data_IF_797634740002
#
_entry.id   IF_797634740002
#
_cell.length_a   1.000
_cell.length_b   1.000
_cell.length_c   1.000
_cell.angle_alpha   90.00
_cell.angle_beta   90.00
_cell.angle_gamma   90.00
#
_symmetry.space_group_name_H-M   'P 1'
#
loop_
_entity.id
_entity.type
_entity.pdbx_description
1 polymer ?
#
# COMPACT_ATOMS: atom_id res chain seq x y z
N UNK A 1 -11.73 4.10 28.85
CA UNK A 1 -11.85 3.33 27.44
C UNK A 1 -13.38 2.95 27.23
N UNK A 2 -13.55 3.09 25.94
CA UNK A 2 -14.56 2.97 24.99
C UNK A 2 -14.29 1.18 24.73
N UNK A 3 -15.69 0.45 25.53
CA UNK A 3 -15.94 -0.89 24.88
C UNK A 3 -15.95 -0.99 23.67
N UNK A 4 -15.71 -2.27 23.48
CA UNK A 4 -15.75 -2.27 21.94
C UNK A 4 -17.32 -2.24 21.36
N UNK A 5 -17.83 -2.97 22.11
CA UNK A 5 -19.24 -3.41 21.96
C UNK A 5 -20.52 -2.03 22.17
N UNK A 6 -20.18 -1.25 22.23
CA UNK A 6 -20.55 -0.04 23.05
C UNK A 6 -19.90 1.31 21.67
N UNK A 7 -19.04 1.27 20.96
CA UNK A 7 -18.48 1.71 19.99
C UNK A 7 -19.68 2.33 18.62
N UNK A 8 -19.87 0.98 18.24
CA UNK A 8 -20.55 0.55 16.72
C UNK A 8 -22.28 1.07 16.87
N UNK A 9 -22.49 2.64 17.36
CA UNK A 9 -23.76 2.50 17.68
C UNK A 9 -23.90 4.24 16.93
N UNK A 10 -24.98 4.64 16.69
CA UNK A 10 -25.04 6.37 16.60
C UNK A 10 -24.89 7.18 17.26
N UNK A 11 -25.30 6.97 18.66
CA UNK A 11 -25.02 7.70 19.69
C UNK A 11 -23.33 8.03 19.73
N UNK A 12 -22.39 6.81 20.26
CA UNK A 12 -21.04 7.11 20.23
C UNK A 12 -20.18 7.91 18.66
N UNK A 13 -21.02 7.45 17.65
CA UNK A 13 -20.47 8.33 16.62
C UNK A 13 -20.73 10.09 17.02
N UNK A 14 -21.93 9.94 16.98
CA UNK A 14 -21.97 11.83 17.58
C UNK A 14 -21.65 12.35 19.09
N UNK A 15 -21.17 11.70 19.91
CA UNK A 15 -20.23 11.85 21.38
C UNK A 15 -18.53 11.74 20.51
N UNK A 16 -17.99 10.83 19.92
CA UNK A 16 -16.69 11.01 19.13
C UNK A 16 -16.51 11.76 18.23
N UNK A 17 -17.66 11.97 17.62
CA UNK A 17 -17.30 12.97 16.25
C UNK A 17 -17.92 14.67 16.94
N UNK A 18 -18.45 15.25 17.98
CA UNK A 18 -19.14 16.37 18.35
C UNK A 18 -19.99 17.02 17.72
N UNK A 19 -20.47 16.02 16.61
CA UNK A 19 -21.45 16.15 15.83
C UNK A 19 -22.78 16.68 15.43
N UNK A 20 -23.68 17.54 14.75
CA UNK A 20 -25.08 17.48 15.17
C UNK A 20 -26.25 16.96 14.47
N UNK A 21 -26.96 16.14 15.05
CA UNK A 21 -27.94 15.41 13.86
C UNK A 21 -28.72 16.45 12.94
N UNK A 22 -28.52 16.61 12.07
CA UNK A 22 -30.12 17.08 11.08
C UNK A 22 -31.27 16.26 11.12
N UNK A 23 -30.75 14.77 10.86
CA UNK A 23 -32.00 13.46 11.52
C UNK A 23 -31.70 12.68 12.42
N UNK A 24 -31.69 12.48 13.61
CA UNK A 24 -31.55 11.89 14.53
C UNK A 24 -32.48 9.66 14.01
N UNK A 25 -31.20 8.59 14.54
CA UNK A 25 -31.25 7.66 14.30
C UNK A 25 -32.79 7.48 15.24
N UNK A 26 -33.80 6.95 14.74
CA UNK A 26 -34.75 6.22 15.26
C UNK A 26 -34.25 4.86 16.63
N UNK A 27 -33.33 4.69 17.08
CA UNK A 27 -32.49 4.09 17.66
C UNK A 27 -31.11 4.66 17.95
N UNK A 28 -31.01 5.14 19.14
CA UNK A 28 -29.69 5.66 19.06
C UNK A 28 -28.12 4.78 19.63
N UNK A 29 -29.02 3.86 19.77
CA UNK A 29 -28.18 2.15 20.80
C UNK A 29 -28.60 1.06 19.57
N UNK A 30 -28.96 1.33 18.74
CA UNK A 30 -28.63 0.24 17.09
C UNK A 30 -27.35 -0.01 16.66
N UNK A 31 -27.48 -1.14 16.75
CA UNK A 31 -25.53 -1.50 16.26
C UNK A 31 -25.42 -0.94 14.99
N UNK A 32 -24.69 -0.27 14.47
CA UNK A 32 -23.60 -0.32 13.20
C UNK A 32 -23.08 -1.24 12.83
N UNK A 33 -23.31 -1.64 11.44
CA UNK A 33 -22.81 -2.52 10.48
C UNK A 33 -21.32 -2.76 10.49
N UNK A 34 -20.73 -0.84 10.42
CA UNK A 34 -19.42 -1.03 10.11
C UNK A 34 -19.32 0.61 8.88
N UNK A 35 -18.31 1.08 8.08
CA UNK A 35 -18.44 1.68 7.43
C UNK A 35 -17.85 1.82 6.35
N UNK A 36 -18.77 2.79 5.08
CA UNK A 36 -18.28 3.00 3.88
C UNK A 36 -17.57 4.57 3.62
N UNK A 37 -16.94 4.94 2.41
CA UNK A 37 -16.75 5.78 1.90
C UNK A 37 -17.40 5.77 0.26
N UNK A 38 -17.06 4.47 -0.20
CA UNK A 38 -18.06 3.94 -1.48
C UNK A 38 -19.11 3.58 -1.47
N UNK A 39 -20.07 4.56 -1.89
CA UNK A 39 -21.93 4.68 -1.93
C UNK A 39 -21.91 3.30 -2.96
N UNK A 40 -21.00 2.74 -3.95
CA UNK A 40 -21.06 1.28 -4.72
C UNK A 40 -21.54 0.27 -3.79
N UNK A 41 -20.20 0.16 -2.87
CA UNK A 41 -19.70 -0.99 -1.88
C UNK A 41 -20.81 -0.90 -0.62
N UNK A 42 -21.57 -0.14 0.05
CA UNK A 42 -21.92 -0.16 1.33
C UNK A 42 -22.86 -1.14 1.33
N UNK A 43 -23.16 -1.80 2.47
CA UNK A 43 -24.29 -2.57 2.60
C UNK A 43 -25.10 -2.20 3.44
N UNK A 44 -26.46 -2.90 4.02
CA UNK A 44 -27.53 -2.07 4.63
C UNK A 44 -26.45 -2.15 6.30
N UNK A 45 -27.20 -1.12 6.87
CA UNK A 45 -27.03 -1.04 8.31
C UNK A 45 -25.29 -0.56 8.36
N UNK A 46 -24.44 -0.15 7.79
CA UNK A 46 -23.47 0.59 7.49
C UNK A 46 -23.20 2.32 7.70
N UNK A 47 -22.45 2.86 8.12
CA UNK A 47 -22.48 4.38 8.37
C UNK A 47 -21.37 4.87 6.59
N UNK A 48 -22.58 5.85 6.37
CA UNK A 48 -21.78 6.28 4.82
C UNK A 48 -21.19 7.68 5.68
N UNK A 49 -19.74 7.60 4.99
CA UNK A 49 -18.74 9.08 5.16
C UNK A 49 -19.10 10.04 3.91
N UNK A 50 -19.61 11.15 3.32
CA UNK A 50 -19.75 11.79 2.80
C UNK A 50 -18.90 12.75 2.74
N UNK A 51 -17.93 12.00 1.73
CA UNK A 51 -16.14 12.86 1.50
C UNK A 51 -16.49 13.42 0.28
N UNK A 52 -16.00 14.92 0.05
CA UNK A 52 -15.83 16.32 -0.81
C UNK A 52 -14.35 15.64 -1.29
N UNK A 53 -14.56 15.10 -2.53
CA UNK A 53 -12.69 14.80 -3.30
C UNK A 53 -12.74 15.87 -4.55
N UNK A 54 -11.85 15.89 -5.07
CA UNK A 54 -11.49 16.91 -6.73
C UNK A 54 -12.78 16.51 -8.02
N UNK A 55 -13.24 15.27 -7.93
CA UNK A 55 -13.78 14.83 -8.74
C UNK A 55 -15.38 14.55 -8.39
N UNK A 56 -15.57 14.56 -7.36
CA UNK A 56 -16.60 13.49 -6.68
C UNK A 56 -17.43 14.04 -5.71
N UNK A 57 -18.40 14.88 -4.66
CA UNK A 57 -19.10 15.30 -4.34
C UNK A 57 -20.04 14.04 -3.09
N UNK A 58 -19.55 13.32 -2.12
CA UNK A 58 -20.50 12.38 -1.67
C UNK A 58 -21.42 12.78 -0.81
N UNK A 59 -21.91 13.72 -0.74
CA UNK A 59 -23.22 14.11 -0.59
C UNK A 59 -24.61 13.98 -1.43
N UNK A 60 -23.57 13.98 -2.84
CA UNK A 60 -24.40 13.92 -3.94
C UNK A 60 -25.04 12.30 -4.26
N UNK A 61 -24.63 11.60 -2.99
CA UNK A 61 -25.07 9.73 -3.12
C UNK A 61 -25.73 9.38 -2.15
N UNK A 62 -26.27 10.99 -1.43
CA UNK A 62 -27.18 10.70 0.19
C UNK A 62 -28.71 9.72 -0.05
N UNK A 63 -29.21 9.69 -1.46
CA UNK A 63 -30.19 9.16 -1.44
C UNK A 63 -30.23 7.54 -1.88
N UNK A 64 -28.90 7.71 -2.76
CA UNK A 64 -28.54 6.18 -3.06
C UNK A 64 -27.97 5.46 -2.30
N UNK A 65 -27.27 6.04 -0.89
CA UNK A 65 -26.83 5.28 0.47
C UNK A 65 -28.25 4.85 1.12
N UNK A 66 -28.83 5.71 1.18
CA UNK A 66 -30.53 5.41 1.91
C UNK A 66 -31.13 4.25 1.03
N UNK A 67 -31.28 4.36 -0.09
CA UNK A 67 -31.69 2.93 -0.75
C UNK A 67 -30.95 1.59 -0.48
N UNK A 68 -29.71 1.86 -0.37
CA UNK A 68 -28.62 0.70 -0.41
C UNK A 68 -29.15 0.22 1.09
N UNK A 69 -29.78 1.11 2.54
CA UNK A 69 -29.65 0.86 3.41
C UNK A 69 -28.79 1.47 4.95
N UNK A 70 -28.43 2.74 4.12
CA UNK A 70 -27.22 3.07 5.22
C UNK A 70 -28.20 3.16 6.38
N UNK A 71 -27.96 3.03 7.27
CA UNK A 71 -28.24 3.53 8.21
C UNK A 71 -27.69 4.84 9.07
N UNK A 72 -26.97 5.40 9.07
CA UNK A 72 -26.23 6.27 9.12
C UNK A 72 -25.39 7.28 8.06
N UNK A 73 -25.58 8.62 7.99
CA UNK A 73 -24.52 9.55 6.71
C UNK A 73 -23.44 10.78 7.71
N UNK A 74 -22.14 10.96 7.70
CA UNK A 74 -21.57 11.89 8.05
C UNK A 74 -21.95 12.53 6.97
N UNK A 75 -22.11 13.82 7.59
CA UNK A 75 -22.15 14.84 6.71
C UNK A 75 -21.44 16.22 6.52
N UNK A 76 -21.00 17.13 6.04
CA UNK A 76 -20.64 18.25 6.70
C UNK A 76 -20.80 19.32 6.45
N UNK A 77 -22.13 19.29 5.38
CA UNK A 77 -23.03 20.36 5.53
C UNK A 77 -24.42 20.53 5.83
N UNK A 78 -24.86 21.44 5.85
CA UNK A 78 -26.73 21.17 6.44
C UNK A 78 -27.43 20.68 4.65
N UNK A 79 -27.76 19.67 5.41
CA UNK A 79 -29.35 18.70 3.98
C UNK A 79 -30.30 18.41 4.91
N UNK A 80 -31.24 18.29 3.87
CA UNK A 80 -32.66 18.05 4.49
C UNK A 80 -33.16 16.65 4.52
N UNK A 81 -33.74 16.46 5.50
CA UNK A 81 -33.87 14.68 5.58
C UNK A 81 -34.63 14.56 4.79
N UNK A 82 -33.89 13.12 4.12
CA UNK A 82 -34.59 12.27 3.19
C UNK A 82 -35.81 12.32 3.57
N UNK A 83 -36.51 11.77 2.66
CA UNK A 83 -37.95 11.14 2.65
C UNK A 83 -37.82 9.50 3.24
N UNK A 84 -38.54 9.29 3.88
CA UNK A 84 -38.27 7.59 4.24
C UNK A 84 -38.68 7.07 2.78
N UNK A 85 -37.63 5.32 2.45
CA UNK A 85 -37.45 5.16 1.36
C UNK A 85 -39.05 3.83 1.70
N UNK A 86 -38.97 3.29 0.24
CA UNK A 86 -39.88 2.13 0.44
C UNK A 86 -39.27 0.85 1.33
N UNK A 87 -38.14 1.07 2.46
CA UNK A 87 -37.99 0.34 3.83
C UNK A 87 -38.27 0.75 5.12
N UNK A 88 -39.04 1.57 5.36
CA UNK A 88 -39.26 2.75 5.80
C UNK A 88 -38.31 3.45 6.58
N UNK A 89 -37.50 2.88 7.11
CA UNK A 89 -36.37 3.89 7.76
C UNK A 89 -35.67 4.44 7.12
N UNK A 90 -36.00 6.19 8.03
CA UNK A 90 -35.27 7.13 7.32
C UNK A 90 -33.69 7.33 7.73
N UNK A 91 -32.65 7.47 6.74
CA UNK A 91 -31.44 7.76 7.18
C UNK A 91 -31.26 8.94 8.17
N UNK A 92 -30.57 8.14 8.94
CA UNK A 92 -29.86 9.50 10.34
C UNK A 92 -29.02 10.18 9.67
N UNK A 93 -28.78 11.75 9.59
CA UNK A 93 -27.81 12.46 9.57
C UNK A 93 -27.38 13.08 10.87
N UNK A 94 -25.46 12.88 10.74
CA UNK A 94 -24.95 13.21 11.53
C UNK A 94 -24.25 14.54 11.00
N UNK A 95 -24.32 15.71 11.40
CA UNK A 95 -23.53 16.58 10.49
C UNK A 95 -22.20 16.71 11.54
N UNK A 96 -20.84 17.30 10.91
CA UNK A 96 -19.68 17.28 11.61
C UNK A 96 -19.09 18.20 10.71
N UNK A 97 -17.82 18.88 11.55
CA UNK A 97 -17.37 20.14 10.98
C UNK A 97 -16.52 19.36 9.49
N UNK A 98 -15.99 18.43 10.02
CA UNK A 98 -15.12 17.99 8.61
C UNK A 98 -15.54 16.21 8.75
N UNK A 99 -16.18 15.63 7.81
CA UNK A 99 -15.97 13.96 7.31
C UNK A 99 -14.92 13.31 7.81
N UNK A 100 -13.55 14.03 6.97
CA UNK A 100 -12.40 13.05 6.98
C UNK A 100 -11.97 13.27 8.32
N UNK A 101 -11.62 14.57 9.01
CA UNK A 101 -11.60 14.86 10.68
C UNK A 101 -12.56 13.80 11.46
N UNK A 102 -13.99 13.79 11.21
CA UNK A 102 -14.49 12.68 11.73
C UNK A 102 -13.76 11.46 11.61
N UNK A 103 -13.49 10.82 9.90
CA UNK A 103 -13.41 9.70 10.04
C UNK A 103 -12.12 9.82 10.87
N UNK A 104 -11.11 9.71 11.02
CA UNK A 104 -9.78 10.16 11.56
C UNK A 104 -10.36 10.01 12.97
N UNK A 105 -11.00 10.75 13.74
CA UNK A 105 -11.37 10.75 15.05
C UNK A 105 -11.95 9.57 15.92
N UNK A 106 -12.61 8.71 14.79
CA UNK A 106 -13.61 7.37 15.16
C UNK A 106 -12.14 6.43 14.94
N UNK A 107 -11.60 6.92 13.99
CA UNK A 107 -10.13 5.87 13.83
C UNK A 107 -9.09 5.38 15.28
N UNK A 108 -9.43 6.60 15.32
CA UNK A 108 -7.91 6.70 16.78
C UNK A 108 -8.96 6.17 17.77
N UNK A 109 -10.46 6.51 17.76
CA UNK A 109 -11.00 6.06 19.24
C UNK A 109 -11.03 4.58 19.30
N UNK A 110 -11.49 3.90 17.78
CA UNK A 110 -11.48 2.57 17.58
C UNK A 110 -10.44 1.93 17.99
N UNK A 111 -9.19 2.61 17.09
CA UNK A 111 -7.54 1.84 17.54
C UNK A 111 -7.28 1.74 19.43
N UNK A 112 -8.20 2.81 20.74
CA UNK A 112 -7.87 2.55 21.94
C UNK A 112 -8.67 1.30 22.09
N UNK A 113 -10.14 0.99 21.73
CA UNK A 113 -11.19 -0.39 21.95
C UNK A 113 -10.14 -1.44 21.25
N UNK A 114 -9.49 -1.54 20.20
CA UNK A 114 -8.92 -2.22 19.79
C UNK A 114 -7.39 -2.76 20.36
N UNK A 115 -7.05 -2.11 21.20
CA UNK A 115 -5.82 -1.95 21.76
C UNK A 115 -6.03 -2.96 23.30
N UNK A 116 -7.35 -1.95 23.91
CA UNK A 116 -8.37 -2.71 25.39
C UNK A 116 -8.39 -4.37 25.31
N UNK A 117 -9.10 -4.38 23.56
CA UNK A 117 -9.43 -6.21 23.80
C UNK A 117 -8.05 -6.88 23.10
N UNK A 118 -7.02 -6.26 23.08
CA UNK A 118 -5.94 -6.82 23.33
C UNK A 118 -5.37 -7.55 21.51
N UNK A 119 -5.55 -6.78 20.81
CA UNK A 119 -5.36 -6.56 19.33
C UNK A 119 -4.28 -5.67 18.91
N UNK A 120 -2.53 -6.39 18.76
CA UNK A 120 -1.68 -5.65 18.13
C UNK A 120 -1.63 -4.82 17.02
N UNK A 121 -1.56 -3.57 16.87
CA UNK A 121 -1.25 -3.03 15.76
C UNK A 121 0.03 -2.68 15.51
N UNK A 122 0.81 -3.75 14.44
CA UNK A 122 1.83 -3.50 13.43
C UNK A 122 1.91 -2.73 12.19
N UNK A 123 2.66 -1.08 12.13
CA UNK A 123 2.35 -0.31 11.51
C UNK A 123 3.81 -0.71 10.45
N UNK A 124 3.68 -0.23 9.47
CA UNK A 124 4.60 -0.43 8.24
C UNK A 124 4.64 0.60 7.38
N UNK A 125 5.62 1.14 6.96
CA UNK A 125 6.50 2.43 6.71
C UNK A 125 8.00 2.29 6.41
N UNK A 126 8.29 3.08 5.03
CA UNK A 126 9.15 3.62 4.38
C UNK A 126 9.31 3.40 2.76
N UNK A 127 10.36 3.65 2.20
CA UNK A 127 10.13 4.00 0.61
C UNK A 127 9.61 2.71 -0.09
N UNK A 128 10.54 1.80 -0.07
CA UNK A 128 10.18 0.29 -0.43
C UNK A 128 9.95 -0.42 -0.03
N UNK A 129 8.65 -1.65 -0.30
CA UNK A 129 8.18 -3.22 0.04
C UNK A 129 7.05 -2.88 1.52
N UNK A 130 6.87 -1.78 1.47
CA UNK A 130 5.77 -1.42 2.24
C UNK A 130 4.61 -2.50 2.09
N UNK A 131 4.09 -2.84 0.79
CA UNK A 131 2.84 -3.77 0.97
C UNK A 131 3.30 -5.05 0.48
N UNK A 132 4.34 -5.40 0.13
CA UNK A 132 4.82 -6.50 0.58
C UNK A 132 5.53 -7.10 1.40
N UNK A 133 5.94 -6.35 2.80
CA UNK A 133 5.99 -6.74 4.05
C UNK A 133 4.81 -7.09 5.04
N UNK A 134 4.05 -5.79 4.67
CA UNK A 134 2.49 -6.17 5.01
C UNK A 134 1.93 -7.33 4.84
N UNK A 135 1.81 -7.90 3.62
CA UNK A 135 1.64 -9.11 3.61
C UNK A 135 2.49 -9.97 3.53
N UNK A 136 2.81 -9.90 3.80
CA UNK A 136 4.34 -10.94 4.35
C UNK A 136 4.09 -11.30 6.16
N UNK A 137 4.08 -9.57 6.71
CA UNK A 137 3.45 -9.93 7.82
C UNK A 137 2.34 -10.50 8.32
N UNK A 138 1.29 -10.09 7.35
CA UNK A 138 0.11 -11.12 7.97
C UNK A 138 -0.35 -12.57 7.43
N UNK A 139 0.64 -12.91 6.47
CA UNK A 139 0.61 -14.36 6.14
C UNK A 139 1.22 -15.00 6.90
N UNK A 140 2.48 -14.29 7.33
CA UNK A 140 3.15 -15.33 8.94
C UNK A 140 2.63 -15.14 9.83
N UNK A 141 1.82 -14.11 10.45
CA UNK A 141 0.89 -14.32 11.80
C UNK A 141 -0.27 -15.43 11.46
N UNK A 142 -1.01 -15.17 10.02
CA UNK A 142 -1.81 -16.55 9.71
C UNK A 142 -1.57 -17.98 10.14
N UNK A 143 -0.46 -17.95 9.39
CA UNK A 143 0.10 -19.58 9.53
C UNK A 143 0.35 -19.59 11.04
N UNK A 144 0.80 -18.69 12.32
CA UNK A 144 1.20 -18.98 12.90
C UNK A 144 0.18 -19.31 14.04
N UNK A 145 -1.22 -19.12 13.21
CA UNK A 145 -2.39 -19.56 14.08
C UNK A 145 -3.05 -18.36 14.71
N UNK A 146 -2.91 -16.72 14.30
CA UNK A 146 -3.48 -16.06 14.59
C UNK A 146 -4.50 -15.32 13.53
N UNK A 147 -5.17 -14.49 13.98
CA UNK A 147 -6.79 -14.45 13.61
C UNK A 147 -6.77 -12.62 13.43
N UNK A 148 -6.23 -12.18 12.75
CA UNK A 148 -6.27 -10.42 12.47
C UNK A 148 -6.83 -9.98 10.72
N UNK A 149 -6.38 -8.71 10.73
CA UNK A 149 -6.64 -8.15 9.64
C UNK A 149 -5.12 -7.49 8.85
N UNK A 150 -5.87 -7.01 7.77
CA UNK A 150 -4.72 -5.70 7.27
C UNK A 150 -5.01 -4.75 6.28
N UNK A 151 -4.23 -4.22 5.89
CA UNK A 151 -4.85 -2.97 5.13
C UNK A 151 -5.12 -3.31 3.63
N UNK A 152 -6.41 -2.94 3.03
CA UNK A 152 -6.94 -3.33 1.99
C UNK A 152 -5.90 -2.61 0.74
N UNK A 153 -5.70 -3.34 -0.11
CA UNK A 153 -4.98 -2.72 -1.24
C UNK A 153 -3.91 -1.86 -0.73
N UNK A 154 -3.74 -1.06 -1.22
CA UNK A 154 -2.66 0.62 -0.80
C UNK A 154 -3.24 1.21 0.12
N UNK A 155 -3.91 1.26 1.43
CA UNK A 155 -4.88 1.93 1.96
C UNK A 155 -3.96 2.66 2.96
N UNK A 156 -2.89 3.77 2.62
CA UNK A 156 -2.28 3.98 3.61
C UNK A 156 -1.87 5.78 3.64
N UNK A 157 -3.21 6.11 3.08
CA UNK A 157 -3.07 7.60 2.76
C UNK A 157 -4.12 7.93 4.33
N UNK A 158 -4.47 9.47 4.62
CA UNK A 158 -5.66 9.83 5.14
C UNK A 158 -6.73 9.71 5.34
N UNK A 159 -7.29 9.10 4.14
CA UNK A 159 -8.64 8.32 4.46
C UNK A 159 -8.11 6.44 4.65
N UNK A 160 -7.24 5.86 4.10
CA UNK A 160 -6.99 4.61 3.84
C UNK A 160 -6.57 3.75 4.53
N UNK A 161 -6.00 4.66 6.06
CA UNK A 161 -5.78 4.53 7.07
C UNK A 161 -6.63 4.28 8.55
N UNK A 162 -7.06 5.38 8.28
CA UNK A 162 -8.22 5.41 9.11
C UNK A 162 -9.75 4.29 8.82
N UNK A 163 -9.59 4.01 7.54
CA UNK A 163 -10.51 3.05 6.79
C UNK A 163 -9.95 1.72 7.37
N UNK A 164 -8.98 1.42 7.53
CA UNK A 164 -7.90 0.36 7.92
C UNK A 164 -7.98 -0.14 9.57
N UNK A 165 -8.28 0.87 10.43
CA UNK A 165 -8.34 0.85 11.53
C UNK A 165 -9.86 0.60 11.94
N UNK A 166 -10.96 1.60 11.06
CA UNK A 166 -12.42 0.98 11.21
C UNK A 166 -12.59 -0.64 10.68
N UNK A 167 -12.32 -0.90 9.92
CA UNK A 167 -12.26 -2.26 9.07
C UNK A 167 -12.04 -3.58 10.03
N UNK A 168 -10.87 -3.02 11.14
CA UNK A 168 -10.32 -4.28 11.87
C UNK A 168 -11.66 -4.74 13.09
N UNK A 169 -11.77 -5.87 13.72
CA UNK A 169 -12.71 -6.24 14.59
C UNK A 169 -12.07 -6.31 16.08
N UNK A 170 -12.70 -6.25 17.09
CA UNK A 170 -12.03 -6.52 18.37
C UNK A 170 -11.93 -7.95 18.61
N UNK A 171 -12.02 -8.72 17.76
CA UNK A 171 -11.58 -10.38 18.67
C UNK A 171 -10.31 -10.51 17.46
N UNK A 172 -9.97 -9.39 16.64
CA UNK A 172 -8.45 -10.07 16.15
C UNK A 172 -7.45 -9.73 17.24
N UNK A 173 -6.38 -10.50 17.12
CA UNK A 173 -5.16 -10.40 17.24
C UNK A 173 -4.33 -9.57 16.94
N UNK A 174 -4.45 -9.81 15.54
CA UNK A 174 -3.46 -8.28 15.19
C UNK A 174 -4.17 -7.74 14.18
N UNK A 175 -3.51 -6.55 13.98
CA UNK A 175 -3.91 -5.34 12.66
C UNK A 175 -2.79 -5.05 12.33
N UNK A 176 -2.53 -5.18 11.00
CA UNK A 176 -1.17 -4.57 10.14
C UNK A 176 -1.36 -3.77 9.07
N UNK A 177 -1.39 -2.17 9.42
CA UNK A 177 -1.73 -0.94 9.14
C UNK A 177 -0.42 -0.67 8.19
N UNK A 178 -0.52 0.00 6.58
CA UNK A 178 0.33 0.22 5.73
C UNK A 178 0.28 2.06 5.94
N UNK A 179 1.41 2.80 6.26
CA UNK A 179 1.41 3.91 6.33
C UNK A 179 2.98 4.21 5.33
N UNK A 180 1.79 5.24 4.33
CA UNK A 180 2.63 6.24 3.10
C UNK A 180 2.67 7.62 3.57
N UNK A 181 3.29 8.24 2.80
CA UNK A 181 3.69 9.48 2.38
C UNK A 181 3.46 10.13 0.82
N UNK A 182 2.99 11.50 0.93
CA UNK A 182 3.51 11.87 -0.42
C UNK A 182 4.18 13.21 -0.13
N UNK A 183 4.23 13.82 1.53
CA UNK A 183 4.53 15.15 1.57
C UNK A 183 4.68 15.05 3.03
N UNK A 184 5.51 16.34 3.10
CA UNK A 184 6.31 16.06 4.52
C UNK A 184 5.88 16.51 5.75
N UNK A 185 5.21 15.17 6.86
CA UNK A 185 4.42 15.41 7.51
C UNK A 185 3.09 14.79 8.03
N UNK A 186 3.16 13.60 6.67
CA UNK A 186 1.83 12.90 6.67
C UNK A 186 1.92 11.79 7.48
N UNK A 187 3.17 11.08 7.54
CA UNK A 187 3.67 9.60 8.27
C UNK A 187 3.35 10.38 9.72
N UNK A 188 3.67 11.84 9.96
CA UNK A 188 3.69 11.95 11.63
C UNK A 188 1.84 12.11 11.93
N UNK A 189 1.29 12.46 11.42
CA UNK A 189 -0.43 12.57 11.54
C UNK A 189 -0.58 10.97 11.75
N UNK A 190 -0.53 10.45 10.28
CA UNK A 190 -1.17 8.99 10.39
C UNK A 190 -0.73 8.11 11.30
N UNK A 191 0.67 8.34 11.93
CA UNK A 191 1.12 7.35 13.29
C UNK A 191 0.39 7.59 14.15
N UNK A 192 0.09 8.98 14.63
CA UNK A 192 -0.66 9.71 15.59
C UNK A 192 -1.88 9.22 15.79
N UNK A 193 -2.70 8.64 14.67
CA UNK A 193 -4.12 7.85 14.68
C UNK A 193 -3.35 6.11 15.02
N UNK A 194 -2.67 5.37 14.38
CA UNK A 194 -2.02 4.50 14.18
C UNK A 194 -1.82 4.09 15.51
N UNK A 195 -0.47 4.50 15.92
CA UNK A 195 -0.17 4.48 17.14
C UNK A 195 0.10 2.80 17.91
N UNK A 196 1.22 2.43 16.90
CA UNK A 196 1.58 1.02 16.54
C UNK A 196 2.01 0.56 17.99
N UNK A 197 2.41 -0.08 18.18
CA UNK A 197 2.57 -1.44 18.93
C UNK A 197 3.92 -1.74 18.57
N UNK A 198 3.70 -2.38 17.20
CA UNK A 198 4.88 -2.82 16.57
C UNK A 198 4.91 -1.66 15.23
N UNK A 199 6.56 -0.68 14.86
CA UNK A 199 6.31 -0.13 13.77
C UNK A 199 7.76 -1.00 13.11
N UNK A 200 7.48 -1.03 11.80
CA UNK A 200 7.91 -1.58 10.69
C UNK A 200 8.43 -0.23 9.80
N UNK A 201 10.40 -0.01 9.77
CA UNK A 201 10.69 0.60 8.69
C UNK A 201 11.46 -0.13 7.35
N UNK A 202 11.07 -0.35 6.51
CA UNK A 202 11.06 -1.03 5.51
C UNK A 202 12.64 -0.75 5.00
N UNK A 203 12.82 0.40 4.30
CA UNK A 203 13.43 0.83 3.20
C UNK A 203 13.58 2.02 3.34
N UNK A 204 14.95 3.13 3.06
CA UNK A 204 14.66 4.44 2.64
C UNK A 204 15.32 4.26 1.12
N UNK A 205 14.90 5.39 0.01
CA UNK A 205 14.82 5.03 -1.12
C UNK A 205 14.42 6.17 -1.72
N UNK A 206 14.60 6.96 -3.09
CA UNK A 206 14.98 8.18 -3.35
C UNK A 206 12.90 8.02 -4.01
N UNK A 207 12.26 8.62 -2.93
CA UNK A 207 10.83 8.88 -3.51
C UNK A 207 10.11 10.07 -2.93
N UNK A 208 9.15 10.32 -3.82
CA UNK A 208 8.36 11.72 -3.74
C UNK A 208 10.05 13.28 -3.22
N UNK A 209 11.11 13.18 -4.22
CA UNK A 209 12.19 14.20 -3.95
C UNK A 209 11.34 15.35 -4.47
N UNK A 210 10.59 15.44 -4.79
CA UNK A 210 9.72 16.60 -5.37
C UNK A 210 9.60 17.52 -3.94
N UNK A 211 8.95 16.61 -3.42
CA UNK A 211 8.38 17.09 -1.99
C UNK A 211 8.91 16.62 -0.71
N UNK A 212 9.88 15.65 -0.43
CA UNK A 212 10.70 15.37 0.28
C UNK A 212 12.51 15.75 0.29
N UNK A 213 12.86 16.20 -1.12
CA UNK A 213 13.67 16.88 -1.28
C UNK A 213 15.45 16.15 -1.72
N UNK A 214 15.10 15.93 -0.64
CA UNK A 214 16.81 14.73 -0.48
C UNK A 214 16.42 13.53 0.33
N UNK A 215 16.86 12.21 0.34
CA UNK A 215 16.97 11.15 1.16
C UNK A 215 17.26 11.80 2.79
N UNK A 216 18.19 12.70 2.93
CA UNK A 216 17.32 13.01 4.57
C UNK A 216 16.24 13.15 4.55
N UNK A 217 15.60 14.29 3.79
CA UNK A 217 13.98 14.54 3.92
C UNK A 217 13.07 13.27 3.61
N UNK A 218 13.65 12.38 3.25
CA UNK A 218 12.82 10.97 3.12
C UNK A 218 12.89 10.60 4.28
N UNK A 219 14.19 10.25 4.91
CA UNK A 219 14.48 9.65 6.47
C UNK A 219 13.22 10.33 7.23
N UNK A 220 13.50 11.81 7.21
CA UNK A 220 13.03 12.44 8.36
C UNK A 220 11.77 11.93 8.38
N UNK A 221 10.76 12.23 6.99
CA UNK A 221 9.57 11.75 6.72
C UNK A 221 9.48 10.25 7.68
N UNK A 222 9.65 9.44 6.86
CA UNK A 222 9.74 7.86 7.39
C UNK A 222 9.92 8.06 8.77
N UNK A 223 11.02 8.26 9.74
CA UNK A 223 11.41 7.81 10.77
C UNK A 223 10.25 8.47 11.74
N UNK A 224 9.72 9.50 11.11
CA UNK A 224 8.23 10.48 11.97
C UNK A 224 7.62 9.33 12.60
N UNK A 225 6.87 7.98 12.38
CA UNK A 225 6.32 7.02 12.58
C UNK A 225 6.88 6.40 14.06
N UNK A 226 8.59 6.70 14.23
CA UNK A 226 8.96 6.27 15.48
C UNK A 226 8.51 7.65 16.65
N UNK A 227 8.02 8.70 17.06
CA UNK A 227 7.83 9.25 17.98
C UNK A 227 6.27 8.62 18.42
N UNK A 228 5.37 8.06 17.46
CA UNK A 228 4.10 7.50 17.89
C UNK A 228 4.01 6.09 18.56
N UNK A 229 5.05 4.99 18.44
CA UNK A 229 6.06 3.74 18.88
C UNK A 229 4.95 3.88 20.35
N UNK A 230 3.40 3.05 20.57
CA UNK A 230 3.57 3.01 22.43
C UNK A 230 4.68 2.61 23.26
N UNK A 231 4.49 3.35 24.46
CA UNK A 231 5.50 2.66 25.07
C UNK A 231 5.27 0.84 25.60
N UNK A 232 6.29 0.95 25.50
CA UNK A 232 6.88 -0.28 25.65
C UNK A 232 6.76 -1.41 24.44
N UNK A 233 6.42 -1.07 23.55
CA UNK A 233 6.56 -1.31 22.43
C UNK A 233 8.22 -1.92 21.18
N UNK A 234 7.46 -1.97 19.85
CA UNK A 234 8.88 -2.08 19.44
C UNK A 234 8.73 -1.96 18.10
N UNK A 235 10.09 -1.20 17.55
CA UNK A 235 10.74 -0.76 16.57
C UNK A 235 11.39 -1.69 15.81
N UNK A 236 11.29 -1.83 14.48
CA UNK A 236 11.66 -2.93 13.69
C UNK A 236 12.32 -1.74 12.36
N UNK A 237 13.99 -1.93 12.60
CA UNK A 237 14.43 -1.20 11.32
C UNK A 237 15.71 -2.09 10.49
N UNK A 238 15.83 -1.37 9.65
CA UNK A 238 17.18 -2.04 8.85
C UNK A 238 18.07 -2.18 9.71
N UNK A 239 18.78 -3.41 9.23
CA UNK A 239 20.32 -3.10 9.41
C UNK A 239 21.22 -1.65 8.88
N UNK A 240 22.26 -1.19 9.50
CA UNK A 240 22.76 0.30 8.86
C UNK A 240 23.11 0.34 7.28
N UNK A 241 23.93 -1.29 6.91
CA UNK A 241 23.83 -1.48 6.09
C UNK A 241 23.12 -1.47 4.57
N UNK A 242 21.63 -1.18 4.83
CA UNK A 242 20.40 -1.51 3.77
C UNK A 242 20.08 -0.03 4.07
N UNK A 243 20.65 1.03 4.50
CA UNK A 243 20.03 2.08 4.51
C UNK A 243 20.96 3.16 4.34
N UNK A 244 20.62 3.96 3.05
CA UNK A 244 21.58 5.00 2.15
C UNK A 244 22.03 5.90 2.76
N UNK A 245 21.19 6.57 4.06
CA UNK A 245 21.61 7.50 4.97
C UNK A 245 20.40 6.93 6.75
N UNK A 246 21.10 7.28 7.81
CA UNK A 246 20.90 7.60 9.10
C UNK A 246 19.37 7.37 9.32
N UNK A 247 18.68 6.67 9.87
CA UNK A 247 17.20 7.39 10.46
C UNK A 247 17.25 8.19 11.51
N UNK A 248 16.18 9.13 11.28
CA UNK A 248 15.88 10.15 13.00
C UNK A 248 15.31 9.30 13.93
N UNK A 249 16.01 8.93 14.98
CA UNK A 249 15.65 7.48 15.83
C UNK A 249 15.34 8.65 17.34
N UNK A 250 14.38 9.26 18.49
CA UNK A 250 14.13 9.57 19.44
C UNK A 250 15.50 9.09 20.28
N UNK A 251 15.88 10.64 20.76
CA UNK A 251 16.73 10.48 21.87
C UNK A 251 17.00 9.49 22.84
N UNK A 252 15.67 9.62 23.51
CA UNK A 252 14.43 8.75 24.55
C UNK A 252 13.36 7.70 24.30
N UNK A 253 13.93 6.73 23.37
CA UNK A 253 12.45 6.29 23.33
C UNK A 253 11.91 5.08 24.31
N UNK A 254 10.78 5.21 24.30
CA UNK A 254 9.54 4.72 25.03
C UNK A 254 9.37 3.14 24.93
N UNK A 255 10.15 2.38 24.10
CA UNK A 255 10.11 1.19 22.72
C UNK A 255 11.44 1.02 22.66
N UNK A 256 11.10 -0.56 22.67
CA UNK A 256 12.41 -1.10 22.14
C UNK A 256 13.12 -0.86 20.59
N UNK A 257 13.96 -0.88 20.06
CA UNK A 257 14.43 -0.64 19.19
C UNK A 257 15.34 -2.12 18.95
N UNK A 258 14.75 -2.83 17.61
CA UNK A 258 16.22 -4.27 17.25
C UNK A 258 16.12 -3.86 15.35
N UNK A 259 17.01 -3.98 15.46
CA UNK A 259 17.72 -4.13 13.57
C UNK A 259 17.39 -5.25 13.20
N UNK A 260 16.91 -5.71 11.92
CA UNK A 260 16.71 -6.33 11.22
C UNK A 260 17.37 -7.06 9.72
N UNK A 261 18.64 -8.23 9.55
CA UNK A 261 18.92 -8.00 8.19
C UNK A 261 18.78 -9.44 7.46
N UNK A 262 19.03 -10.40 6.45
CA UNK A 262 19.25 -10.76 5.56
C UNK A 262 19.01 -12.12 6.56
N UNK A 263 17.93 -12.77 6.93
CA UNK A 263 17.67 -13.92 7.49
C UNK A 263 17.35 -15.21 6.41
N UNK A 264 18.28 -16.36 7.15
CA UNK A 264 18.48 -17.26 6.43
C UNK A 264 17.11 -18.49 6.11
N UNK A 265 16.26 -17.85 7.80
CA UNK A 265 14.67 -18.72 7.70
C UNK A 265 13.99 -17.89 6.56
N UNK A 266 14.21 -16.86 5.47
CA UNK A 266 13.12 -16.57 4.35
C UNK A 266 14.28 -17.40 3.06
N UNK A 267 15.04 -18.44 3.59
CA UNK A 267 15.35 -19.25 2.27
C UNK A 267 14.11 -20.08 1.06
N UNK A 268 13.39 -19.94 1.81
CA UNK A 268 12.00 -21.11 1.06
C UNK A 268 11.07 -19.91 0.57
N UNK A 269 11.46 -18.51 0.53
CA UNK A 269 10.69 -17.30 -0.30
C UNK A 269 10.39 -17.63 -1.32
N UNK A 270 9.27 -17.27 -1.98
CA UNK A 270 9.14 -17.95 -3.64
C UNK A 270 9.05 -16.20 -4.31
N UNK A 271 9.01 -15.14 -3.73
CA UNK A 271 9.16 -13.84 -4.25
C UNK A 271 10.99 -13.61 -4.51
N UNK A 272 11.63 -13.40 -6.15
CA UNK A 272 12.57 -13.00 -6.33
C UNK A 272 13.05 -12.21 -5.79
N UNK A 273 14.62 -11.40 -5.42
CA UNK A 273 15.32 -10.61 -5.28
C UNK A 273 16.09 -10.45 -4.05
N UNK A 274 16.73 -10.13 -3.45
CA UNK A 274 17.07 -9.83 -2.27
C UNK A 274 16.68 -8.84 -1.09
N UNK A 275 15.87 -7.68 -2.01
CA UNK A 275 14.75 -6.75 -1.07
C UNK A 275 13.64 -7.92 -0.52
N UNK A 276 13.21 -8.33 -1.68
CA UNK A 276 11.64 -9.65 -0.74
C UNK A 276 12.29 -10.26 0.44
N UNK A 277 13.97 -11.34 0.11
CA UNK A 277 14.03 -11.67 1.27
C UNK A 277 14.64 -10.84 2.04
N UNK A 278 14.83 -9.29 2.57
CA UNK A 278 14.11 -8.43 3.40
C UNK A 278 13.50 -7.81 3.94
N UNK A 279 12.66 -7.83 3.05
CA UNK A 279 11.11 -7.75 3.96
C UNK A 279 10.41 -8.58 4.19
N UNK A 280 10.73 -10.27 3.97
CA UNK A 280 10.57 -11.31 5.02
C UNK A 280 11.22 -11.24 6.35
N UNK A 281 12.75 -10.95 6.53
CA UNK A 281 13.26 -10.95 7.49
C UNK A 281 12.43 -9.98 8.27
N UNK A 282 12.25 -8.47 7.76
CA UNK A 282 11.36 -7.81 8.49
C UNK A 282 9.80 -8.73 9.13
N UNK A 283 9.12 -9.21 8.35
CA UNK A 283 8.17 -9.78 8.43
C UNK A 283 8.32 -11.33 9.61
N UNK A 284 9.14 -12.10 9.52
CA UNK A 284 9.83 -12.64 11.04
C UNK A 284 10.16 -12.00 11.85
N UNK A 285 10.96 -11.39 12.11
CA UNK A 285 11.11 -10.45 13.44
C UNK A 285 9.41 -9.91 13.90
N UNK A 286 8.70 -9.92 12.84
CA UNK A 286 7.48 -9.22 13.53
C UNK A 286 6.98 -10.69 13.86
N UNK A 287 6.81 -11.79 13.53
CA UNK A 287 6.21 -13.23 14.26
C UNK A 287 7.24 -13.34 15.47
N UNK A 288 8.41 -13.24 15.38
CA UNK A 288 9.19 -13.33 16.19
C UNK A 288 8.86 -13.16 17.78
N UNK A 289 8.40 -11.20 17.55
CA UNK A 289 7.63 -10.65 18.60
C UNK A 289 6.25 -10.93 19.01
N UNK A 290 5.31 -12.00 18.15
CA UNK A 290 4.20 -12.07 18.48
C UNK A 290 4.23 -13.59 19.07
N UNK A 291 5.84 -14.35 19.18
CA UNK A 291 6.05 -15.52 19.85
C UNK A 291 5.79 -16.64 19.00
N UNK A 292 6.00 -16.64 17.54
CA UNK A 292 5.55 -17.69 17.04
C UNK A 292 7.15 -18.02 16.86
N UNK A 293 7.12 -19.56 16.85
CA UNK A 293 7.76 -20.44 16.85
C UNK A 293 8.61 -20.48 15.50
N UNK A 294 10.17 -20.45 15.24
CA UNK A 294 11.12 -20.73 14.36
C UNK A 294 10.27 -21.53 13.29
N UNK A 295 10.42 -22.76 13.78
CA UNK A 295 9.81 -23.67 12.51
C UNK A 295 8.60 -23.27 12.05
N UNK A 296 7.28 -22.72 12.61
CA UNK A 296 6.41 -22.14 11.81
C UNK A 296 6.90 -21.09 10.68
N UNK A 297 7.70 -20.50 11.52
CA UNK A 297 8.33 -19.03 10.73
C UNK A 297 8.41 -19.41 8.74
N UNK A 298 9.68 -20.57 9.36
CA UNK A 298 10.30 -21.11 8.20
C UNK A 298 9.44 -21.60 7.15
N UNK A 299 8.23 -22.67 7.97
CA UNK A 299 7.15 -23.24 7.08
C UNK A 299 6.01 -22.45 6.17
N UNK A 300 6.14 -21.11 6.92
CA UNK A 300 5.14 -20.46 5.93
C UNK A 300 5.63 -19.50 4.58
N UNK A 301 6.83 -20.08 5.04
CA UNK A 301 7.53 -18.70 3.44
C UNK A 301 7.50 -19.68 2.19
N UNK A 302 7.32 -20.77 2.24
CA UNK A 302 6.94 -21.66 0.69
C UNK A 302 5.45 -21.30 0.18
N UNK A 303 4.89 -20.89 0.69
CA UNK A 303 3.30 -20.71 0.74
C UNK A 303 3.24 -19.07 0.43
N UNK A 304 3.88 -18.37 0.93
CA UNK A 304 3.55 -16.70 0.69
C UNK A 304 3.69 -16.45 -0.86
N UNK A 305 1.97 -15.71 -1.02
CA UNK A 305 2.12 -15.21 -2.29
C UNK A 305 2.79 -14.13 -2.31
N UNK A 306 2.13 -13.55 -3.65
CA UNK A 306 2.92 -11.91 -3.96
C UNK A 306 1.59 -11.10 -3.34
N UNK A 307 1.82 -10.10 -3.40
CA UNK A 307 1.09 -9.20 -3.77
C UNK A 307 1.37 -8.10 -5.13
N UNK A 308 -0.29 -8.10 -5.57
CA UNK A 308 -0.67 -7.89 -7.28
C UNK A 308 0.22 -6.54 -7.54
N UNK A 309 1.10 -7.06 -8.94
CA UNK A 309 2.18 -6.01 -9.39
C UNK A 309 3.01 -5.40 -8.75
N UNK A 310 3.50 -6.30 -7.44
CA UNK A 310 4.89 -6.22 -6.83
C UNK A 310 5.92 -7.44 -7.04
N UNK A 311 6.32 -7.03 -7.77
CA UNK A 311 7.37 -8.03 -7.89
C UNK A 311 6.58 -9.75 -8.82
N UNK A 312 5.24 -9.78 -9.11
CA UNK A 312 4.70 -10.91 -9.27
C UNK A 312 5.37 -11.66 -10.49
N UNK A 313 5.43 -12.88 -10.58
CA UNK A 313 5.97 -13.75 -11.73
C UNK A 313 4.84 -14.56 -12.26
N UNK A 314 4.38 -14.35 -13.50
CA UNK A 314 3.87 -15.22 -14.11
C UNK A 314 4.66 -16.22 -15.26
N UNK A 315 3.70 -17.25 -15.10
CA UNK A 315 4.31 -18.18 -16.54
C UNK A 315 5.89 -19.18 -16.13
N UNK A 316 6.17 -18.43 -15.17
CA UNK A 316 7.88 -19.01 -14.78
C UNK A 316 7.59 -20.60 -14.84
N UNK A 317 6.75 -21.39 -14.76
CA UNK A 317 6.62 -23.04 -14.61
C UNK A 317 6.06 -23.78 -16.25
N UNK A 318 5.69 -22.27 -17.32
CA UNK A 318 5.79 -22.85 -18.33
C UNK A 318 6.50 -22.49 -19.30
N UNK A 319 6.79 -23.61 -20.35
CA UNK A 319 8.28 -23.38 -21.13
C UNK A 319 7.87 -22.90 -22.49
N UNK A 320 6.54 -22.75 -22.38
CA UNK A 320 5.64 -22.32 -23.93
C UNK A 320 5.50 -21.02 -23.71
N UNK A 321 5.62 -20.41 -22.64
CA UNK A 321 5.27 -18.64 -22.91
C UNK A 321 6.28 -18.05 -22.03
N UNK A 322 6.75 -16.55 -22.10
CA UNK A 322 7.68 -16.18 -21.53
C UNK A 322 7.30 -15.62 -20.17
N UNK A 323 8.32 -15.89 -19.18
CA UNK A 323 8.38 -15.07 -17.84
C UNK A 323 8.09 -14.01 -17.82
N UNK A 324 7.06 -13.56 -16.91
CA UNK A 324 6.53 -12.31 -16.89
C UNK A 324 6.67 -11.65 -15.62
N UNK A 325 7.49 -10.82 -15.55
CA UNK A 325 7.58 -9.99 -13.82
C UNK A 325 6.69 -8.64 -13.94
N UNK A 326 5.68 -8.72 -13.51
CA UNK A 326 4.78 -7.57 -13.12
C UNK A 326 5.58 -6.97 -12.13
N UNK A 327 5.74 -5.82 -12.21
CA UNK A 327 6.16 -4.70 -10.83
C UNK A 327 5.45 -3.44 -11.21
N UNK A 328 4.50 -3.12 -12.06
CA UNK A 328 3.73 -1.92 -12.32
C UNK A 328 3.30 -1.10 -11.84
N UNK A 329 3.45 -1.50 -10.44
CA UNK A 329 2.43 -0.65 -9.44
C UNK A 329 2.85 0.58 -9.44
N UNK A 330 4.08 0.97 -9.50
CA UNK A 330 4.62 1.71 -8.91
C UNK A 330 6.48 1.95 -9.55
N UNK A 331 6.97 2.90 -9.49
CA UNK A 331 8.25 3.23 -9.60
C UNK A 331 9.63 4.19 -8.94
N UNK A 332 10.08 4.30 -8.56
CA UNK A 332 11.76 4.92 -8.12
C UNK A 332 13.09 4.39 -8.50
N UNK A 333 13.57 5.31 -8.47
CA UNK A 333 15.17 4.67 -8.71
C UNK A 333 15.89 3.55 -8.15
N UNK A 334 15.25 3.64 -6.77
CA UNK A 334 15.75 2.65 -6.30
C UNK A 334 15.33 1.25 -6.41
N UNK A 335 13.89 1.54 -6.61
CA UNK A 335 13.09 0.56 -6.72
C UNK A 335 13.41 -0.26 -8.17
N UNK A 336 13.68 0.75 -9.45
CA UNK A 336 14.15 0.18 -10.76
C UNK A 336 15.44 -0.81 -10.52
N UNK A 337 16.76 -0.19 -9.80
CA UNK A 337 17.43 -1.25 -9.83
C UNK A 337 17.07 -1.75 -8.85
N UNK A 338 16.36 -2.19 -8.49
CA UNK A 338 16.15 -3.30 -7.56
C UNK A 338 15.64 -4.51 -8.98
N UNK A 339 14.76 -4.37 -9.49
CA UNK A 339 13.92 -5.05 -10.55
C UNK A 339 14.91 -5.32 -11.87
N UNK A 340 16.05 -4.25 -11.77
CA UNK A 340 16.74 -4.49 -12.80
C UNK A 340 17.74 -5.55 -12.65
N UNK A 341 18.08 -5.46 -11.28
CA UNK A 341 19.25 -6.82 -10.07
C UNK A 341 18.24 -8.07 -10.90
N UNK A 342 16.96 -8.04 -10.70
CA UNK A 342 16.37 -9.03 -10.22
C UNK A 342 16.15 -9.81 -11.63
N UNK A 343 15.70 -8.94 -13.07
CA UNK A 343 15.73 -9.13 -14.17
C UNK A 343 17.32 -10.13 -14.99
N UNK A 344 18.29 -9.20 -13.88
CA UNK A 344 19.90 -10.16 -14.36
C UNK A 344 19.98 -11.25 -13.90
N UNK A 345 18.95 -11.77 -13.12
CA UNK A 345 19.26 -13.13 -12.33
C UNK A 345 18.45 -14.13 -13.46
N UNK A 346 18.11 -13.62 -14.22
CA UNK A 346 17.37 -14.40 -15.06
C UNK A 346 17.96 -14.80 -16.53
N UNK A 347 17.62 -16.05 -17.33
CA UNK A 347 18.50 -16.21 -18.38
C UNK A 347 18.17 -15.52 -19.61
N UNK A 348 18.82 -14.55 -20.39
CA UNK A 348 18.86 -14.61 -21.76
C UNK A 348 18.12 -15.80 -22.80
N UNK A 349 16.91 -14.76 -23.20
CA UNK A 349 16.88 -13.55 -23.69
C UNK A 349 15.83 -12.59 -22.83
N UNK A 350 16.26 -11.25 -22.49
CA UNK A 350 15.61 -10.51 -21.36
C UNK A 350 14.84 -9.45 -22.25
N UNK A 351 14.18 -8.88 -21.51
CA UNK A 351 13.24 -7.27 -22.24
C UNK A 351 12.87 -6.76 -21.23
N UNK A 352 13.27 -5.33 -20.80
CA UNK A 352 12.68 -4.38 -19.95
C UNK A 352 11.56 -3.36 -20.59
N UNK A 353 10.80 -3.27 -20.30
CA UNK A 353 9.30 -2.15 -20.52
C UNK A 353 9.61 -1.47 -19.57
N UNK A 354 9.88 -0.20 -19.69
CA UNK A 354 9.91 0.63 -18.18
C UNK A 354 9.39 2.00 -18.92
N UNK A 355 8.42 2.78 -17.66
CA UNK A 355 7.85 3.67 -17.74
C UNK A 355 8.30 5.09 -16.91
N UNK A 356 8.26 5.72 -17.14
CA UNK A 356 8.50 7.20 -16.37
C UNK A 356 8.22 7.13 -14.86
N UNK A 357 9.36 7.21 -14.18
CA UNK A 357 9.67 7.48 -12.62
C UNK A 357 8.74 8.95 -12.07
N UNK A 358 8.10 9.32 -11.65
CA UNK A 358 7.11 10.38 -11.10
C UNK A 358 7.31 11.02 -10.35
N UNK A 359 7.54 12.21 -9.70
CA UNK A 359 7.38 13.15 -8.80
C UNK A 359 9.36 13.07 -8.17
N UNK A 360 10.17 13.08 -9.14
CA UNK A 360 11.57 12.86 -8.67
C UNK A 360 11.72 14.17 -8.68
N UNK A 361 11.11 15.29 -9.17
CA UNK A 361 11.65 16.84 -9.56
C UNK A 361 12.84 17.01 -9.83
N UNK A 362 13.74 17.90 -9.63
CA UNK A 362 15.13 18.02 -10.20
C UNK A 362 15.81 17.03 -10.44
N UNK A 363 15.66 15.58 -9.96
CA UNK A 363 16.47 14.51 -9.79
C UNK A 363 16.19 13.65 -11.11
N UNK A 364 14.79 14.32 -11.83
CA UNK A 364 14.17 13.49 -13.05
C UNK A 364 14.84 13.41 -14.21
N UNK A 365 15.87 14.45 -14.89
CA UNK A 365 16.70 13.71 -15.60
C UNK A 365 17.88 12.63 -15.26
N UNK A 366 18.56 13.34 -14.27
CA UNK A 366 19.63 12.20 -14.15
C UNK A 366 18.90 10.86 -13.59
N UNK A 367 17.98 10.91 -12.77
CA UNK A 367 17.61 9.39 -12.19
C UNK A 367 16.97 8.56 -13.89
N UNK A 368 16.11 9.10 -14.85
CA UNK A 368 15.68 8.45 -15.98
C UNK A 368 16.85 7.92 -16.60
N UNK A 369 18.30 8.99 -16.75
CA UNK A 369 19.28 8.66 -17.69
C UNK A 369 20.34 7.53 -17.09
N UNK A 370 20.20 7.29 -15.80
CA UNK A 370 21.22 6.30 -14.88
C UNK A 370 20.33 5.01 -15.51
N UNK A 371 18.58 5.10 -14.99
CA UNK A 371 18.10 3.71 -15.58
C UNK A 371 18.20 3.27 -16.90
N UNK A 372 17.71 4.32 -17.38
CA UNK A 372 17.84 3.71 -18.86
C UNK A 372 19.62 3.08 -19.57
N UNK A 373 20.46 4.17 -18.92
CA UNK A 373 21.45 2.66 -19.20
C UNK A 373 21.79 1.57 -18.55
N UNK A 374 21.60 1.59 -17.56
CA UNK A 374 21.67 0.27 -16.34
C UNK A 374 20.38 -0.68 -16.88
N UNK A 375 19.15 -0.29 -17.67
CA UNK A 375 18.14 -1.48 -18.49
C UNK A 375 18.94 -1.39 -19.53
N UNK A 376 19.80 -0.65 -20.67
CA UNK A 376 20.65 -1.14 -21.86
C UNK A 376 21.56 -2.40 -21.55
N UNK A 377 22.53 -1.91 -20.34
CA UNK A 377 23.39 -3.27 -19.58
C UNK A 377 22.76 -4.72 -19.30
N UNK A 378 21.47 -4.44 -18.86
CA UNK A 378 20.77 -5.87 -17.82
C UNK A 378 20.21 -6.20 -19.44
N UNK A 379 19.12 -5.45 -20.50
CA UNK A 379 18.37 -6.53 -21.32
C UNK A 379 18.93 -6.44 -22.44
N UNK A 380 18.44 -7.42 -22.97
CA UNK A 380 19.09 -7.22 -24.93
C UNK A 380 17.84 -6.33 -25.67
N UNK A 381 16.58 -6.54 -24.82
CA UNK A 381 15.87 -5.28 -25.47
C UNK A 381 15.14 -4.69 -24.61
N UNK A 382 15.36 -3.33 -24.65
CA UNK A 382 14.47 -2.24 -23.97
C UNK A 382 13.39 -1.25 -24.30
N UNK A 383 11.95 -1.40 -24.01
CA UNK A 383 11.23 -0.21 -24.40
C UNK A 383 11.03 0.69 -23.18
N UNK A 384 11.50 1.57 -23.97
CA UNK A 384 11.27 3.12 -22.94
C UNK A 384 10.28 3.71 -22.79
N UNK A 385 9.23 4.38 -21.68
CA UNK A 385 8.20 4.68 -22.06
C UNK A 385 7.76 5.82 -21.30
N UNK A 386 7.48 7.07 -21.79
CA UNK A 386 7.30 8.36 -21.41
C UNK A 386 8.03 9.76 -22.00
N UNK A 387 7.75 10.98 -21.54
CA UNK A 387 8.50 11.75 -22.07
C UNK A 387 10.25 12.11 -21.75
N UNK A 388 10.22 11.63 -20.14
CA UNK A 388 11.65 11.60 -19.57
C UNK A 388 12.58 10.16 -19.94
N UNK A 389 12.17 9.11 -20.10
CA UNK A 389 12.93 7.93 -20.53
C UNK A 389 12.84 8.36 -22.19
N UNK A 390 12.10 9.18 -23.31
CA UNK A 390 12.43 9.11 -24.46
C UNK A 390 13.93 11.15 -24.20
N UNK A 391 13.59 11.56 -23.71
CA UNK A 391 14.73 12.56 -23.72
C UNK A 391 15.84 11.92 -22.81
N UNK A 392 16.26 10.84 -21.98
CA UNK A 392 16.80 10.29 -21.68
C UNK A 392 17.40 9.16 -22.90
N UNK A 393 16.69 8.18 -23.31
CA UNK A 393 17.35 7.84 -24.44
C UNK A 393 18.42 8.22 -25.54
N UNK A 394 18.10 9.64 -25.57
CA UNK A 394 17.93 10.25 -26.72
C UNK A 394 19.75 11.38 -26.46
N UNK A 395 19.55 11.37 -25.53
CA UNK A 395 20.93 11.63 -24.51
C UNK A 395 21.97 11.16 -24.79
N UNK A 396 21.81 9.59 -24.18
CA UNK A 396 22.51 8.36 -24.38
C UNK A 396 22.80 7.56 -25.72
N UNK A 397 22.39 8.69 -27.03
CA UNK A 397 22.59 7.47 -28.33
C UNK A 397 22.02 5.92 -28.14
N UNK A 398 21.24 6.05 -27.39
CA UNK A 398 20.95 4.61 -27.25
C UNK A 398 20.02 3.97 -28.50
N UNK A 399 19.85 4.89 -29.62
CA UNK A 399 19.39 3.88 -31.11
C UNK A 399 20.31 2.63 -31.77
N UNK A 400 21.29 2.92 -30.89
CA UNK A 400 21.94 2.01 -31.58
C UNK A 400 22.28 0.42 -31.03
N UNK A 401 21.33 0.45 -29.91
CA UNK A 401 21.14 -0.65 -29.34
C UNK A 401 19.71 -1.14 -29.45
N UNK A 402 19.66 -2.56 -29.09
CA UNK A 402 18.17 -2.59 -29.03
C UNK A 402 17.08 -2.21 -28.26
N UNK A 403 17.30 -1.38 -27.75
CA UNK A 403 16.33 0.06 -27.11
C UNK A 403 15.39 0.98 -28.17
N UNK A 404 14.09 0.59 -27.49
CA UNK A 404 13.29 1.66 -28.51
C UNK A 404 12.70 2.52 -27.36
N UNK A 405 12.63 3.97 -27.51
CA UNK A 405 11.92 4.64 -26.99
C UNK A 405 10.65 5.47 -27.34
N UNK A 406 9.25 5.61 -26.53
CA UNK A 406 8.44 6.06 -27.29
C UNK A 406 7.75 6.98 -25.86
N UNK A 407 7.49 8.54 -26.47
CA UNK A 407 6.81 9.66 -25.37
C UNK A 407 5.82 9.19 -25.13
N UNK A 408 4.82 8.24 -25.19
CA UNK A 408 3.59 7.92 -24.62
C UNK A 408 3.34 6.47 -25.00
N UNK A 409 2.42 5.57 -24.10
CA UNK A 409 2.11 4.50 -24.49
C UNK A 409 0.76 4.43 -25.64
N UNK A 410 0.57 3.50 -26.64
CA UNK A 410 -0.20 3.13 -27.39
C UNK A 410 -0.57 1.63 -27.37
N UNK A 411 -1.72 1.11 -27.95
CA UNK A 411 -2.07 0.02 -27.85
C UNK A 411 -1.76 -0.79 -29.22
N UNK A 412 -1.24 0.39 -30.33
CA UNK A 412 -0.20 -0.39 -31.67
C UNK A 412 1.06 -0.90 -30.65
N UNK A 413 1.77 0.19 -30.01
CA UNK A 413 3.03 -0.40 -29.19
C UNK A 413 2.84 -1.88 -28.28
N UNK A 414 1.86 -1.90 -27.38
CA UNK A 414 1.59 -2.99 -27.04
C UNK A 414 1.74 -4.21 -27.58
N UNK A 415 1.12 -4.35 -28.90
CA UNK A 415 0.87 -5.06 -29.68
C UNK A 415 1.96 -5.50 -30.09
N UNK A 416 3.08 -4.61 -30.77
CA UNK A 416 4.53 -4.75 -30.85
C UNK A 416 5.57 -5.56 -29.86
N UNK A 417 5.10 -4.88 -28.38
CA UNK A 417 5.86 -5.88 -27.80
C UNK A 417 5.82 -7.07 -27.50
N UNK A 418 4.35 -6.97 -27.80
CA UNK A 418 4.13 -9.08 -27.55
C UNK A 418 4.37 -9.11 -28.71
N UNK A 419 4.16 -9.12 -30.18
CA UNK A 419 4.75 -9.55 -31.36
C UNK A 419 6.29 -10.39 -31.03
N UNK A 420 6.93 -9.43 -30.27
CA UNK A 420 8.85 -8.97 -30.36
C UNK A 420 9.30 -10.42 -29.10
N UNK A 421 7.77 -10.54 -28.64
CA UNK A 421 8.40 -11.27 -27.14
C UNK A 421 8.67 -12.76 -27.94
N UNK A 422 9.35 -13.81 -27.38
CA UNK A 422 9.51 -15.38 -27.74
C UNK A 422 9.28 -15.88 -26.06
N UNK A 423 8.63 -16.99 -26.91
CA UNK A 423 8.55 -17.70 -25.20
C UNK A 423 9.65 -18.66 -23.97
N UNK A 424 10.96 -18.05 -24.20
CA UNK A 424 11.84 -17.76 -23.60
C UNK A 424 12.81 -17.14 -22.92
N UNK A 425 11.33 -16.08 -23.63
CA UNK A 425 12.25 -14.81 -23.23
C UNK A 425 11.55 -14.39 -21.36
N UNK A 426 12.25 -13.60 -20.65
CA UNK A 426 12.09 -13.29 -19.24
C UNK A 426 11.39 -11.30 -19.60
N UNK A 427 10.50 -11.26 -19.54
CA UNK A 427 10.22 -9.29 -19.64
C UNK A 427 9.76 -9.38 -18.08
N UNK A 428 9.97 -7.86 -18.23
CA UNK A 428 10.16 -7.11 -16.65
C UNK A 428 9.31 -5.79 -17.68
N UNK A 429 7.99 -5.55 -16.38
CA UNK A 429 7.72 -4.44 -17.07
C UNK A 429 7.21 -3.85 -15.25
N UNK A 430 7.78 -2.58 -15.56
CA UNK A 430 7.92 -1.34 -14.41
C UNK A 430 7.32 -0.24 -14.88
N UNK A 431 6.91 0.95 -14.30
CA UNK A 431 6.68 2.27 -14.15
C UNK A 431 5.61 2.93 -13.32
N UNK A 432 5.83 4.03 -12.63
CA UNK A 432 5.10 4.91 -11.66
C UNK A 432 3.73 4.26 -12.01
N UNK A 433 2.71 4.33 -10.79
CA UNK A 433 1.46 4.07 -10.97
C UNK A 433 0.66 4.81 -12.34
N UNK A 434 1.58 6.20 -12.36
CA UNK A 434 0.45 7.28 -13.43
C UNK A 434 0.54 6.62 -14.78
N UNK A 435 1.83 5.62 -15.40
CA UNK A 435 2.16 4.88 -16.17
C UNK A 435 1.13 3.85 -16.51
N UNK A 436 0.53 3.10 -15.79
CA UNK A 436 -0.30 1.84 -15.56
C UNK A 436 0.16 1.11 -16.45
N UNK A 437 1.36 0.66 -16.82
CA UNK A 437 1.71 -0.49 -17.19
C UNK A 437 1.07 -1.80 -17.13
N UNK A 438 0.54 -1.86 -16.71
CA UNK A 438 0.13 -3.26 -16.18
C UNK A 438 -0.93 -3.56 -17.57
N UNK A 439 -1.25 -2.28 -18.48
CA UNK A 439 -2.61 -2.56 -19.50
C UNK A 439 -1.36 -3.08 -20.41
N UNK A 440 -0.49 -3.56 -20.72
CA UNK A 440 0.39 -4.37 -21.26
C UNK A 440 -0.15 -6.04 -21.39
N UNK A 441 -0.49 -6.35 -20.20
CA UNK A 441 -0.84 -7.67 -19.68
C UNK A 441 -1.84 -8.23 -20.71
N UNK A 442 -2.59 -7.72 -21.20
CA UNK A 442 -3.88 -7.65 -22.38
C UNK A 442 -3.47 -8.81 -23.59
N UNK A 443 -2.67 -7.66 -24.15
CA UNK A 443 -1.56 -8.22 -25.14
C UNK A 443 -0.89 -9.22 -25.33
N UNK A 444 -0.51 -9.65 -23.78
CA UNK A 444 0.34 -10.47 -24.08
C UNK A 444 -0.20 -12.20 -23.81
N UNK A 445 -1.58 -11.85 -22.92
CA UNK A 445 -2.48 -12.96 -23.00
C UNK A 445 -2.83 -12.85 -24.12
N UNK A 446 -3.39 -12.48 -25.01
CA UNK A 446 -3.93 -12.54 -25.97
C UNK A 446 -2.97 -13.60 -27.09
N UNK A 447 -1.64 -13.78 -26.76
CA UNK A 447 -0.78 -14.32 -27.72
C UNK A 447 -0.22 -15.15 -26.89
N UNK A 448 -0.38 -15.32 -25.52
CA UNK A 448 0.30 -15.95 -25.03
C UNK A 448 -0.79 -17.20 -24.03
N UNK A 449 -2.60 -16.56 -24.10
CA UNK A 449 -3.06 -17.05 -23.07
C UNK A 449 -2.98 -16.10 -22.12
N UNK A 450 -4.00 -16.54 -20.79
CA UNK A 450 -3.76 -15.47 -19.91
C UNK A 450 -3.26 -16.33 -18.79
N UNK A 451 -2.74 -15.60 -18.10
CA UNK A 451 -1.77 -16.08 -16.75
C UNK A 451 -2.81 -16.90 -15.98
N UNK A 452 -2.44 -17.90 -15.54
CA UNK A 452 -2.93 -18.93 -14.63
C UNK A 452 -2.69 -18.32 -13.55
N UNK A 453 -4.10 -18.69 -12.70
CA UNK A 453 -4.07 -17.87 -11.85
C UNK A 453 -3.57 -18.47 -10.63
#
# INVERSE_FOLDING_TARGET
MIDPASFWIPAAFAEITGGRWLAPPADGAAPLAGLSIDSRALVPGEVFVAITGERFDGHDFLAQVQAAGAALALVERDVAPLRAGQSGDALALLRVESTVRALQTLAARWRDALGAAGCRVVSVSGSNGKTTTRHLIHHVLTAGGLTGSQSPKSFNNHLGVPLTLLGARAEHGFLVAEVGTNHPGEVAELAAIVRPDIAVITSLGEEHLEFLRDLNGVAREESAILAHVAAGGLALLPAEGHLPVPLTIPTEPAFEIRRFDLDPITAGLPLPGEHNRLNASAASAVARAFGIAEATIAAAWPAAGHAPMRGEVLHADDPSRPTIINDAYNANPTSMRAALKVLAGYPAPRMAVLGDMLELGAATPSAHRDIAALAADTAECCVLIGPHFAAAAAQLALDELAVSAHAAWSEALAAEIAAELTPDATLLIKGSRGMALERLLPALAARFGPAAG
#
